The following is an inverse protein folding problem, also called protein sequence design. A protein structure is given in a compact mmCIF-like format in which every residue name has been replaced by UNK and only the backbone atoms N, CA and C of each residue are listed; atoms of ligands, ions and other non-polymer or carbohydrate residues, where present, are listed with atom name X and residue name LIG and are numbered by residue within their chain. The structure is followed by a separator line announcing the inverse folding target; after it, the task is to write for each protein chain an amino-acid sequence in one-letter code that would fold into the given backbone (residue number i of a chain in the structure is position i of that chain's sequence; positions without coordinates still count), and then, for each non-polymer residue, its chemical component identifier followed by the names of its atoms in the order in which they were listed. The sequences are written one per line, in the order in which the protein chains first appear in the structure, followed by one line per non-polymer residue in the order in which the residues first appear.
data_IF_984137624194
#
_entry.id   IF_984137624194
#
_cell.length_a   1.000
_cell.length_b   1.000
_cell.length_c   1.000
_cell.angle_alpha   90.00
_cell.angle_beta   90.00
_cell.angle_gamma   90.00
#
_symmetry.space_group_name_H-M   'P 1'
#
loop_
_entity.id
_entity.type
_entity.pdbx_description
1 polymer ?
#
# COMPACT_ATOMS: atom_id res chain seq x y z
N UNK A 1 -2.08 7.28 -14.15
CA UNK A 1 -0.98 8.02 -13.60
C UNK A 1 0.06 7.46 -13.40
N UNK A 2 0.91 7.99 -14.28
CA UNK A 2 2.75 7.47 -13.97
C UNK A 2 3.05 7.63 -12.80
N UNK A 3 3.60 7.09 -11.77
CA UNK A 3 4.26 7.14 -10.67
C UNK A 3 5.34 7.42 -10.67
N UNK A 4 6.37 7.96 -9.67
CA UNK A 4 7.72 9.00 -9.33
C UNK A 4 8.51 7.98 -9.70
N UNK A 5 8.70 6.51 -10.20
CA UNK A 5 9.50 5.67 -10.44
C UNK A 5 10.15 5.80 -11.85
N UNK A 6 11.65 5.53 -11.79
CA UNK A 6 12.42 5.82 -13.40
C UNK A 6 13.02 4.28 -13.36
N UNK A 7 12.50 4.19 -14.93
CA UNK A 7 13.32 2.40 -15.31
C UNK A 7 14.72 2.72 -15.35
N UNK A 8 15.37 1.81 -14.70
CA UNK A 8 16.74 1.64 -14.73
C UNK A 8 17.15 0.44 -15.59
N UNK A 9 17.75 0.20 -16.63
CA UNK A 9 17.84 -0.87 -17.02
C UNK A 9 17.15 -1.44 -17.91
N UNK A 10 16.05 -0.85 -18.03
CA UNK A 10 14.85 -1.37 -18.68
C UNK A 10 15.01 -1.42 -20.35
N UNK A 11 15.11 -2.89 -21.02
CA UNK A 11 14.98 -2.75 -22.41
C UNK A 11 13.35 -3.41 -22.56
N UNK A 12 12.63 -3.00 -24.06
CA UNK A 12 11.61 -3.03 -24.32
C UNK A 12 12.04 -3.35 -25.31
N UNK A 13 11.10 -4.21 -26.30
CA UNK A 13 11.62 -5.27 -27.70
C UNK A 13 13.08 -5.00 -27.88
N UNK A 14 13.48 -4.68 -27.25
CA UNK A 14 15.06 -4.57 -27.96
C UNK A 14 15.55 -3.49 -28.02
N UNK A 15 15.40 -2.63 -27.54
CA UNK A 15 15.13 -0.76 -27.03
C UNK A 15 15.43 -0.60 -25.98
N UNK A 16 16.04 0.58 -25.17
CA UNK A 16 16.51 0.66 -24.41
C UNK A 16 15.68 2.03 -24.00
N UNK A 17 14.92 1.73 -23.00
CA UNK A 17 14.11 2.84 -22.29
C UNK A 17 14.61 4.16 -21.41
N UNK A 18 14.45 5.24 -21.70
CA UNK A 18 15.40 6.37 -21.36
C UNK A 18 14.62 6.39 -19.62
N UNK A 19 16.47 6.47 -18.82
CA UNK A 19 16.21 6.38 -17.22
C UNK A 19 15.72 7.68 -17.35
N UNK A 20 14.33 8.51 -17.42
CA UNK A 20 13.76 9.30 -16.68
C UNK A 20 12.46 8.71 -16.12
N UNK A 21 12.04 9.60 -15.18
CA UNK A 21 10.80 9.22 -14.28
C UNK A 21 9.49 9.15 -15.08
N UNK A 22 8.84 8.69 -14.64
CA UNK A 22 7.44 8.07 -15.79
C UNK A 22 6.69 8.97 -16.66
N UNK A 23 6.46 10.03 -15.88
CA UNK A 23 6.09 11.21 -16.16
C UNK A 23 6.87 11.86 -17.54
N UNK A 24 7.83 11.91 -17.72
CA UNK A 24 8.83 11.98 -18.62
C UNK A 24 9.05 11.17 -19.26
N UNK A 25 8.56 10.18 -19.88
CA UNK A 25 8.98 8.90 -20.80
C UNK A 25 7.93 8.69 -21.43
N UNK A 26 8.31 9.52 -22.66
CA UNK A 26 7.44 9.28 -24.14
C UNK A 26 7.52 7.76 -24.42
N UNK A 27 8.22 7.03 -24.49
CA UNK A 27 8.59 5.68 -24.45
C UNK A 27 7.14 4.52 -24.39
N UNK A 28 7.64 5.38 -23.07
CA UNK A 28 6.56 4.61 -22.18
C UNK A 28 4.73 5.01 -22.42
N UNK A 29 4.40 6.12 -21.86
CA UNK A 29 3.80 7.43 -22.18
C UNK A 29 2.65 7.16 -23.46
N UNK A 30 3.45 7.39 -24.45
CA UNK A 30 2.70 7.72 -25.96
C UNK A 30 3.58 6.04 -26.74
N UNK A 31 4.35 5.87 -26.70
CA UNK A 31 4.72 4.40 -27.26
C UNK A 31 4.05 3.20 -26.63
N UNK A 32 4.32 2.70 -25.50
CA UNK A 32 3.43 1.77 -24.83
C UNK A 32 2.37 2.27 -24.81
N UNK A 33 1.89 2.70 -23.65
CA UNK A 33 0.46 3.49 -23.14
C UNK A 33 -0.43 3.37 -24.75
N UNK A 34 -0.34 4.54 -25.21
CA UNK A 34 -0.81 5.17 -26.75
C UNK A 34 -1.02 4.26 -27.61
N UNK A 35 0.08 4.14 -28.25
CA UNK A 35 0.24 3.54 -29.32
C UNK A 35 0.43 1.57 -29.29
N UNK A 36 0.81 1.19 -28.08
CA UNK A 36 0.40 -0.32 -28.23
C UNK A 36 -0.94 -0.87 -27.43
N UNK A 37 -0.77 -0.21 -26.17
CA UNK A 37 -2.42 -0.70 -25.67
C UNK A 37 -3.37 0.19 -25.72
N UNK A 38 -3.45 1.37 -26.68
CA UNK A 38 -4.66 1.50 -27.22
C UNK A 38 -5.41 2.65 -26.41
N UNK A 39 -4.63 3.19 -25.40
CA UNK A 39 -5.30 4.05 -24.12
C UNK A 39 -5.43 5.76 -25.08
N UNK A 40 -6.71 5.86 -25.37
CA UNK A 40 -7.00 7.47 -25.49
C UNK A 40 -7.53 8.30 -24.44
N UNK A 41 -7.62 7.68 -22.75
CA UNK A 41 -7.92 8.56 -21.85
C UNK A 41 -6.53 9.11 -21.35
N UNK A 42 -7.18 10.57 -20.43
CA UNK A 42 -6.49 11.45 -19.39
C UNK A 42 -5.05 10.73 -18.89
N UNK A 43 -3.90 11.32 -19.19
CA UNK A 43 -2.70 10.74 -18.45
C UNK A 43 -2.37 12.04 -17.76
N UNK A 44 -2.71 11.77 -16.01
CA UNK A 44 -2.56 12.54 -15.55
C UNK A 44 -0.76 12.46 -14.69
N UNK A 45 0.00 13.14 -14.52
CA UNK A 45 0.80 12.44 -13.78
C UNK A 45 1.24 12.81 -12.28
N UNK A 46 1.76 11.77 -11.73
CA UNK A 46 1.97 11.75 -10.26
C UNK A 46 1.91 13.21 -9.86
N UNK A 47 2.31 12.96 -8.18
CA UNK A 47 2.33 15.00 -7.80
C UNK A 47 4.07 15.45 -8.04
N UNK A 48 4.18 17.08 -8.30
CA UNK A 48 5.13 17.79 -8.44
C UNK A 48 6.10 16.93 -8.86
N UNK A 49 6.17 16.76 -10.20
CA UNK A 49 6.91 17.14 -10.93
C UNK A 49 7.73 17.94 -11.66
N UNK A 50 7.15 19.47 -11.23
CA UNK A 50 8.16 20.83 -11.97
C UNK A 50 8.53 21.41 -10.54
N UNK A 51 7.85 21.64 -10.00
CA UNK A 51 8.10 22.27 -8.78
C UNK A 51 8.57 21.76 -7.25
N UNK A 52 9.37 22.47 -6.77
CA UNK A 52 9.68 22.16 -5.13
C UNK A 52 8.30 22.49 -4.69
N UNK A 53 8.27 21.67 -3.34
CA UNK A 53 7.37 21.92 -2.93
C UNK A 53 7.48 22.29 -0.84
N UNK A 54 7.04 23.15 -0.30
CA UNK A 54 7.31 23.09 1.47
C UNK A 54 5.96 22.36 1.90
N UNK A 55 6.16 21.28 2.67
CA UNK A 55 4.93 20.52 3.27
C UNK A 55 5.66 20.14 4.80
N UNK A 56 4.80 20.90 5.65
CA UNK A 56 5.36 20.43 7.48
C UNK A 56 6.18 21.42 7.16
N UNK A 57 6.50 22.94 6.77
CA UNK A 57 7.70 23.59 6.82
C UNK A 57 9.43 22.65 6.53
N UNK A 58 9.12 21.77 5.93
CA UNK A 58 10.34 21.26 5.09
C UNK A 58 10.27 21.27 3.58
N UNK A 59 11.71 21.44 2.91
CA UNK A 59 11.53 21.51 1.77
C UNK A 59 11.85 19.62 0.80
N UNK A 60 10.46 19.67 -0.15
CA UNK A 60 10.64 18.82 -1.15
C UNK A 60 10.85 19.44 -2.12
N UNK A 61 11.83 18.41 -3.10
CA UNK A 61 12.17 19.02 -4.37
C UNK A 61 10.88 17.95 -5.19
N UNK A 62 11.48 18.98 -6.26
CA UNK A 62 10.09 18.14 -7.77
C UNK A 62 10.78 16.72 -7.62
N UNK A 63 10.05 16.22 -8.12
CA UNK A 63 10.16 14.46 -8.49
C UNK A 63 10.61 14.57 -9.90
N UNK A 64 11.64 14.73 -9.90
CA UNK A 64 12.13 15.12 -10.90
C UNK A 64 13.47 13.91 -11.67
N UNK A 65 13.05 12.94 -11.16
CA UNK A 65 13.84 11.97 -11.60
C UNK A 65 14.63 11.59 -12.74
N UNK A 66 15.41 11.72 -13.30
CA UNK A 66 16.77 11.64 -14.15
C UNK A 66 16.87 13.15 -15.04
N UNK A 67 16.00 13.83 -14.67
CA UNK A 67 15.95 15.59 -15.23
C UNK A 67 15.71 16.18 -14.27
N UNK A 68 17.02 16.08 -13.28
CA UNK A 68 17.21 17.33 -11.92
C UNK A 68 17.71 18.73 -12.75
N UNK A 69 18.51 18.40 -13.27
CA UNK A 69 19.16 18.87 -14.40
C UNK A 69 18.38 20.23 -14.97
N UNK A 70 17.18 19.91 -15.16
CA UNK A 70 16.42 20.54 -16.33
C UNK A 70 15.52 21.72 -15.42
N UNK A 71 15.12 23.39 -16.23
CA UNK A 71 14.66 24.05 -15.46
C UNK A 71 13.10 23.33 -15.53
N UNK A 72 12.24 24.43 -14.71
CA UNK A 72 10.62 24.08 -15.06
C UNK A 72 10.11 24.10 -16.00
N UNK A 73 10.52 25.58 -17.22
CA UNK A 73 9.96 24.98 -18.71
C UNK A 73 10.54 24.14 -19.51
N UNK A 74 12.00 23.38 -19.23
CA UNK A 74 12.19 22.00 -19.84
C UNK A 74 11.24 20.99 -19.12
N UNK A 75 11.05 20.72 -17.87
CA UNK A 75 10.26 19.75 -17.30
C UNK A 75 8.66 20.21 -18.08
N UNK A 76 7.90 20.60 -18.59
CA UNK A 76 7.16 20.85 -18.78
C UNK A 76 6.85 20.60 -19.81
N UNK A 77 7.74 21.14 -20.86
CA UNK A 77 7.83 20.47 -22.28
C UNK A 77 8.05 18.78 -22.34
N UNK A 78 8.85 18.73 -21.40
CA UNK A 78 9.21 17.29 -21.57
C UNK A 78 7.84 15.94 -21.18
N UNK A 79 7.03 16.58 -20.09
CA UNK A 79 5.78 15.77 -19.50
C UNK A 79 4.55 15.93 -20.98
N UNK A 80 5.05 17.30 -21.39
CA UNK A 80 3.79 17.56 -22.93
C UNK A 80 4.12 16.79 -23.75
N UNK A 81 5.51 16.96 -24.03
CA UNK A 81 6.20 15.68 -25.16
C UNK A 81 5.84 14.03 -24.94
N UNK A 82 5.97 13.81 -23.44
CA UNK A 82 5.98 12.43 -23.21
C UNK A 82 4.42 11.90 -23.86
N UNK A 83 3.00 12.83 -24.16
CA UNK A 83 1.82 12.47 -23.98
C UNK A 83 1.13 12.11 -22.83
N UNK A 84 1.64 13.33 -21.62
CA UNK A 84 0.86 13.53 -20.44
C UNK A 84 0.04 14.84 -20.64
N UNK A 85 -1.35 14.49 -20.26
CA UNK A 85 -2.21 15.87 -20.23
C UNK A 85 -2.75 16.48 -19.03
N UNK A 86 -2.07 16.30 -17.83
CA UNK A 86 -2.31 17.16 -16.48
C UNK A 86 -1.56 16.62 -16.06
N UNK A 87 -0.96 17.84 -15.02
CA UNK A 87 0.23 17.90 -13.84
C UNK A 87 -0.37 17.45 -12.73
N UNK A 88 -0.23 16.49 -12.34
CA UNK A 88 -0.51 16.15 -10.75
C UNK A 88 0.10 17.35 -9.68
N UNK A 89 -0.60 17.91 -8.61
CA UNK A 89 -0.48 18.86 -7.86
C UNK A 89 0.38 20.03 -8.33
N UNK A 90 0.91 20.53 -9.40
CA UNK A 90 1.42 22.18 -10.03
C UNK A 90 0.36 23.06 -9.93
N UNK A 91 0.78 24.19 -9.92
CA UNK A 91 0.34 25.53 -9.69
C UNK A 91 1.14 27.04 -10.83
N UNK A 92 1.84 25.92 -11.41
CA UNK A 92 2.63 26.64 -11.79
C UNK A 92 2.12 27.49 -13.73
N UNK A 93 1.18 27.78 -13.63
CA UNK A 93 0.20 27.77 -15.14
C UNK A 93 0.67 29.25 -15.90
N UNK A 94 1.37 30.06 -14.90
CA UNK A 94 2.21 31.28 -15.72
C UNK A 94 3.61 30.74 -16.66
N UNK A 95 4.23 29.33 -16.47
CA UNK A 95 5.23 28.91 -16.67
C UNK A 95 4.92 28.33 -18.33
N UNK A 96 3.60 27.55 -18.17
CA UNK A 96 2.88 26.79 -18.85
C UNK A 96 2.51 27.67 -20.47
N UNK A 97 1.70 29.01 -19.50
CA UNK A 97 1.44 30.53 -20.67
C UNK A 97 2.66 30.77 -21.42
N UNK A 98 3.47 31.04 -20.94
CA UNK A 98 5.02 31.79 -21.11
C UNK A 98 5.56 30.77 -22.80
N UNK A 99 5.53 29.02 -22.03
CA UNK A 99 5.74 28.02 -23.30
C UNK A 99 4.94 28.36 -24.42
N UNK A 100 3.12 28.51 -24.01
CA UNK A 100 2.90 28.58 -25.27
C UNK A 100 2.95 29.93 -25.84
N UNK A 101 2.92 31.27 -25.67
CA UNK A 101 3.00 32.80 -26.23
C UNK A 101 4.54 32.83 -26.53
N UNK A 102 5.31 31.85 -26.17
CA UNK A 102 6.89 31.87 -27.07
C UNK A 102 7.12 30.59 -27.87
N UNK A 103 5.76 29.87 -28.62
CA UNK A 103 5.88 29.37 -29.20
C UNK A 103 6.44 27.66 -28.95
N UNK A 104 6.98 27.45 -27.91
CA UNK A 104 7.60 26.45 -27.16
C UNK A 104 6.31 25.16 -27.36
N UNK A 105 4.97 25.44 -26.89
CA UNK A 105 4.35 24.86 -26.96
C UNK A 105 3.25 25.27 -28.04
N UNK A 106 2.91 24.09 -28.92
CA UNK A 106 1.66 24.41 -29.64
C UNK A 106 0.85 24.48 -29.33
N UNK A 107 -0.64 25.19 -29.15
CA UNK A 107 -2.19 25.33 -29.38
C UNK A 107 -2.74 23.82 -29.46
N UNK A 108 -2.34 22.99 -30.77
CA UNK A 108 -2.64 22.14 -31.07
C UNK A 108 -2.52 21.07 -29.81
N UNK A 109 -1.21 20.98 -29.24
CA UNK A 109 -0.51 20.21 -28.39
C UNK A 109 -1.74 20.17 -26.80
N UNK A 110 -2.29 21.07 -26.52
CA UNK A 110 -3.13 21.38 -25.59
C UNK A 110 -4.28 20.80 -26.18
N UNK A 111 -4.86 21.62 -27.18
CA UNK A 111 -6.34 20.53 -27.47
C UNK A 111 -6.10 19.20 -27.44
N UNK A 112 -5.34 18.24 -28.12
CA UNK A 112 -5.13 17.20 -27.73
C UNK A 112 -5.70 16.62 -25.84
N UNK A 113 -4.64 17.60 -25.32
CA UNK A 113 -5.18 17.24 -23.71
C UNK A 113 -6.72 17.50 -23.24
N UNK A 114 -6.89 18.62 -23.82
CA UNK A 114 -8.30 19.29 -23.26
C UNK A 114 -9.50 18.65 -24.29
N UNK A 115 -9.26 17.76 -25.11
CA UNK A 115 -10.34 17.05 -25.72
C UNK A 115 -10.52 15.80 -25.09
N UNK A 116 -9.88 15.11 -24.47
CA UNK A 116 -9.45 14.11 -23.63
C UNK A 116 -10.56 14.48 -22.29
N UNK A 117 -9.63 15.52 -21.74
CA UNK A 117 -10.00 16.08 -20.80
C UNK A 117 -12.12 16.42 -20.62
N UNK A 118 -12.12 17.54 -21.64
CA UNK A 118 -13.39 17.78 -21.64
C UNK A 118 -14.46 16.17 -22.02
N UNK A 119 -13.87 15.57 -23.05
CA UNK A 119 -14.82 14.35 -22.98
C UNK A 119 -14.98 13.33 -22.10
N UNK A 120 -14.16 12.91 -21.66
CA UNK A 120 -14.01 12.29 -19.69
C UNK A 120 -15.44 13.29 -18.64
N UNK A 121 -15.21 14.62 -19.00
CA UNK A 121 -16.32 15.54 -17.95
C UNK A 121 -17.32 15.46 -18.28
N UNK A 122 -17.13 15.68 -19.81
CA UNK A 122 -18.97 15.58 -20.80
C UNK A 122 -19.54 13.62 -20.76
N UNK A 123 -18.39 12.69 -20.50
CA UNK A 123 -19.45 11.24 -20.65
C UNK A 123 -19.46 11.30 -19.28
N UNK A 124 -18.97 11.61 -17.85
CA UNK A 124 -19.70 11.72 -16.33
C UNK A 124 -20.51 12.41 -16.03
N UNK A 125 -21.14 13.31 -16.95
CA UNK A 125 -22.48 13.90 -17.00
C UNK A 125 -22.04 15.31 -16.30
N UNK A 126 -20.55 15.65 -15.90
CA UNK A 126 -20.12 17.02 -14.79
C UNK A 126 -20.81 18.14 -15.44
N UNK A 127 -21.27 18.36 -16.75
CA UNK A 127 -21.60 19.69 -17.40
C UNK A 127 -23.11 19.27 -16.83
N UNK A 128 -23.94 18.51 -16.81
CA UNK A 128 -25.30 18.49 -16.69
C UNK A 128 -25.41 18.48 -15.75
N UNK A 129 -25.15 17.49 -14.51
CA UNK A 129 -24.98 17.77 -12.68
C UNK A 129 -23.72 18.14 -12.36
N UNK A 130 -23.49 19.40 -12.32
CA UNK A 130 -22.15 19.72 -11.47
C UNK A 130 -22.04 19.38 -9.68
N UNK A 131 -23.07 19.57 -9.42
CA UNK A 131 -23.38 19.23 -7.97
C UNK A 131 -23.78 18.04 -7.35
N UNK A 132 -22.92 17.89 -5.68
CA UNK A 132 -23.53 16.80 -5.12
C UNK A 132 -24.95 16.57 -4.59
N UNK A 133 -25.06 15.94 -4.17
CA UNK A 133 -26.99 15.76 -3.44
C UNK A 133 -26.09 15.89 -2.40
N UNK A 134 -25.98 16.49 -1.23
CA UNK A 134 -25.50 16.64 0.49
C UNK A 134 -26.20 15.46 1.31
N UNK A 135 -27.77 15.88 0.85
CA UNK A 135 -28.41 14.53 1.65
C UNK A 135 -28.27 13.11 1.44
N UNK A 136 -28.39 13.07 -0.04
CA UNK A 136 -28.53 11.60 -0.76
C UNK A 136 -26.52 11.12 -0.05
N UNK A 137 -25.51 11.91 -0.07
CA UNK A 137 -23.97 12.06 0.45
C UNK A 137 -24.11 11.55 1.63
N UNK A 138 -24.77 12.44 2.72
CA UNK A 138 -24.57 11.71 4.06
C UNK A 138 -25.77 10.50 4.31
N UNK A 139 -26.63 10.33 3.41
CA UNK A 139 -27.70 9.04 3.75
C UNK A 139 -26.75 7.98 3.19
N UNK A 140 -25.23 8.35 1.94
CA UNK A 140 -24.80 6.81 1.64
C UNK A 140 -23.32 6.03 1.90
N UNK A 141 -23.24 7.12 2.92
CA UNK A 141 -22.05 6.72 3.80
C UNK A 141 -21.88 5.67 5.02
N UNK A 142 -21.37 5.06 5.55
CA UNK A 142 -21.79 4.26 6.53
C UNK A 142 -22.88 3.47 6.65
N UNK A 143 -23.47 3.18 5.91
CA UNK A 143 -25.13 2.33 6.04
C UNK A 143 -24.18 1.31 6.57
N UNK A 144 -25.15 1.13 7.37
CA UNK A 144 -25.55 -0.41 8.20
C UNK A 144 -24.60 -1.86 7.18
N UNK A 145 -25.39 -1.82 5.88
CA UNK A 145 -24.81 -2.36 5.02
C UNK A 145 -23.13 -2.01 4.74
N UNK A 146 -22.62 -1.45 4.45
CA UNK A 146 -21.59 -1.37 4.15
C UNK A 146 -20.73 -1.18 5.49
N UNK A 147 -20.97 -1.50 6.22
CA UNK A 147 -20.72 -1.21 7.83
C UNK A 147 -20.18 -3.19 8.05
N UNK A 148 -21.13 -3.96 7.60
CA UNK A 148 -21.10 -5.74 7.16
C UNK A 148 -20.47 -5.98 6.54
N UNK A 149 -20.32 -4.97 5.26
CA UNK A 149 -19.08 -5.69 4.30
C UNK A 149 -18.07 -5.76 4.27
N UNK A 150 -17.39 -4.10 5.45
CA UNK A 150 -16.20 -3.98 5.37
C UNK A 150 -15.95 -4.81 6.66
N UNK A 151 -16.64 -5.37 7.95
CA UNK A 151 -16.22 -5.91 8.74
C UNK A 151 -16.32 -8.01 7.90
N UNK A 152 -17.15 -8.00 6.81
CA UNK A 152 -16.69 -9.14 6.37
C UNK A 152 -15.51 -9.31 5.73
N UNK A 153 -15.40 -8.20 5.12
CA UNK A 153 -14.24 -8.12 4.02
C UNK A 153 -12.46 -7.92 4.92
N UNK A 154 -12.77 -7.55 6.49
CA UNK A 154 -11.76 -7.50 7.24
C UNK A 154 -11.37 -9.19 8.00
N UNK A 155 -12.26 -9.27 7.89
CA UNK A 155 -12.57 -10.50 8.79
C UNK A 155 -12.08 -11.96 7.66
N UNK A 156 -12.50 -11.90 6.57
CA UNK A 156 -12.11 -12.63 5.66
C UNK A 156 -10.29 -12.76 5.10
N UNK A 157 -9.91 -11.58 5.47
CA UNK A 157 -8.78 -10.92 4.71
C UNK A 157 -7.81 -11.72 5.76
N UNK A 158 -8.11 -12.38 6.80
CA UNK A 158 -7.09 -12.55 7.82
C UNK A 158 -6.77 -14.12 7.55
N UNK A 159 -5.73 -14.10 7.49
CA UNK A 159 -4.59 -15.46 6.96
C UNK A 159 -4.46 -16.28 8.38
N UNK A 160 -4.54 -17.17 7.91
CA UNK A 160 -4.35 -18.08 8.92
C UNK A 160 -2.93 -19.09 8.67
N UNK A 161 -1.83 -18.96 9.36
CA UNK A 161 -0.73 -19.39 9.38
C UNK A 161 -0.26 -20.74 9.65
N UNK A 162 -0.65 -20.53 11.17
CA UNK A 162 -0.55 -22.15 11.75
C UNK A 162 -1.76 -21.99 12.88
N UNK A 163 -2.63 -23.15 13.06
CA UNK A 163 -2.87 -23.88 14.11
C UNK A 163 -3.34 -25.24 14.00
N UNK A 164 -2.88 -25.45 15.39
CA UNK A 164 -3.39 -26.93 15.64
C UNK A 164 -4.54 -27.71 15.43
N UNK A 165 -4.52 -29.06 14.46
CA UNK A 165 -6.01 -29.60 14.10
C UNK A 165 -7.78 -29.43 15.36
N UNK A 166 -7.22 -29.37 16.60
CA UNK A 166 -8.25 -29.37 17.23
C UNK A 166 -7.40 -27.59 18.37
N UNK A 167 -8.10 -26.77 18.13
CA UNK A 167 -8.60 -25.54 19.02
C UNK A 167 -9.76 -25.13 19.32
N UNK A 168 -9.84 -25.06 20.93
CA UNK A 168 -11.45 -24.79 21.55
C UNK A 168 -11.27 -23.15 21.38
N UNK A 169 -12.37 -22.73 21.27
CA UNK A 169 -12.58 -20.88 20.94
C UNK A 169 -12.46 -20.46 22.16
N UNK A 170 -11.25 -19.25 22.75
CA UNK A 170 -11.10 -18.75 23.85
C UNK A 170 -12.46 -18.32 24.57
N UNK A 171 -12.64 -18.33 25.68
CA UNK A 171 -13.80 -17.86 26.87
C UNK A 171 -13.28 -16.72 26.97
N UNK A 172 -11.77 -17.03 27.82
CA UNK A 172 -11.17 -15.81 28.61
C UNK A 172 -10.00 -15.49 27.89
N UNK A 173 -9.59 -14.79 27.68
CA UNK A 173 -8.64 -14.08 26.97
C UNK A 173 -7.51 -13.03 28.08
N UNK A 174 -6.36 -12.97 27.72
CA UNK A 174 -5.42 -11.68 27.78
C UNK A 174 -5.43 -11.09 26.60
N UNK A 175 -5.33 -9.78 26.75
CA UNK A 175 -4.78 -9.09 25.46
C UNK A 175 -4.30 -8.10 25.68
N UNK A 176 -2.86 -7.78 24.43
CA UNK A 176 -1.65 -7.24 24.48
C UNK A 176 -1.68 -6.79 23.11
N UNK A 177 -1.51 -5.37 22.76
CA UNK A 177 -1.64 -4.51 21.32
C UNK A 177 -3.11 -4.36 20.71
N UNK A 178 -3.97 -4.93 21.29
CA UNK A 178 -5.50 -4.90 20.81
C UNK A 178 -6.40 -3.71 21.75
N UNK A 179 -7.12 -2.99 21.76
CA UNK A 179 -8.34 -2.65 22.46
C UNK A 179 -8.86 -3.62 22.68
N UNK A 180 -9.33 -4.03 24.57
CA UNK A 180 -10.04 -4.69 24.86
C UNK A 180 -11.59 -4.77 24.77
N UNK A 181 -12.14 -3.58 24.71
CA UNK A 181 -13.16 -3.71 24.36
C UNK A 181 -13.83 -4.42 22.67
N UNK A 182 -12.85 -4.91 22.19
CA UNK A 182 -13.20 -5.31 21.28
C UNK A 182 -13.04 -7.13 21.18
N UNK A 183 -13.68 -7.46 22.14
CA UNK A 183 -14.06 -8.64 22.84
C UNK A 183 -15.23 -8.75 23.49
N UNK A 184 -15.80 -7.64 23.74
CA UNK A 184 -16.96 -6.85 23.96
C UNK A 184 -18.41 -8.41 23.79
N UNK A 185 -19.10 -9.19 24.74
CA UNK A 185 -19.76 -10.07 23.57
C UNK A 185 -19.27 -11.68 23.30
N UNK A 186 -17.73 -11.18 23.02
CA UNK A 186 -16.84 -12.73 22.59
C UNK A 186 -16.50 -13.68 23.68
N UNK A 187 -15.51 -12.91 24.78
CA UNK A 187 -14.66 -13.68 25.38
C UNK A 187 -14.76 -12.46 26.75
N UNK A 188 -14.71 -12.98 27.68
CA UNK A 188 -13.65 -12.20 29.26
C UNK A 188 -12.33 -11.68 29.18
N UNK A 189 -12.28 -10.61 29.10
CA UNK A 189 -10.82 -10.14 29.31
C UNK A 189 -10.28 -10.32 30.64
N UNK A 190 -9.34 -10.95 31.30
CA UNK A 190 -8.63 -10.84 32.38
C UNK A 190 -7.14 -10.17 32.05
N UNK A 191 -6.50 -9.81 33.48
CA UNK A 191 -5.42 -8.99 33.27
C UNK A 191 -4.06 -9.88 33.66
N UNK A 192 -4.14 -11.09 34.14
CA UNK A 192 -3.25 -12.05 34.41
C UNK A 192 -3.58 -13.17 33.04
N UNK A 193 -2.41 -13.08 32.51
CA UNK A 193 -2.28 -14.24 31.21
C UNK A 193 -2.42 -15.85 31.57
N UNK A 194 -2.36 -16.31 33.12
CA UNK A 194 -2.17 -17.51 33.78
C UNK A 194 -3.56 -17.80 34.16
N UNK A 195 -4.44 -17.00 33.91
CA UNK A 195 -5.91 -16.90 33.74
C UNK A 195 -6.83 -17.21 32.94
N UNK A 196 -6.18 -16.95 31.99
CA UNK A 196 -6.75 -16.67 30.14
C UNK A 196 -6.81 -18.58 29.63
N UNK A 197 -7.88 -18.72 28.91
CA UNK A 197 -8.27 -19.85 27.63
C UNK A 197 -6.83 -19.14 26.94
N UNK A 198 -6.33 -18.42 26.42
CA UNK A 198 -5.84 -17.95 25.63
C UNK A 198 -5.02 -16.34 25.93
N UNK A 199 -3.44 -16.38 25.60
CA UNK A 199 -3.61 -14.82 25.72
C UNK A 199 -2.77 -14.85 23.99
N UNK A 200 -3.64 -13.35 23.89
CA UNK A 200 -3.81 -12.32 22.49
C UNK A 200 -3.00 -11.38 22.30
N UNK A 201 -2.33 -11.62 21.26
CA UNK A 201 -1.16 -10.97 21.14
C UNK A 201 -1.33 -10.57 19.46
N UNK A 202 -1.26 -8.75 19.40
CA UNK A 202 -1.36 -8.41 17.88
C UNK A 202 0.40 -7.08 18.33
N UNK A 203 0.36 -7.64 16.93
CA UNK A 203 2.12 -6.75 16.60
C UNK A 203 2.36 -6.28 15.36
N UNK A 204 2.53 -5.31 14.82
CA UNK A 204 3.14 -4.64 13.83
C UNK A 204 4.49 -5.46 12.70
N UNK A 205 4.21 -5.46 11.74
CA UNK A 205 5.72 -5.93 11.13
C UNK A 205 6.64 -5.37 11.95
N UNK A 206 7.87 -5.47 11.88
CA UNK A 206 9.10 -5.12 12.44
C UNK A 206 9.42 -3.79 11.41
N UNK A 207 9.69 -2.93 11.64
CA UNK A 207 10.73 -2.09 10.83
C UNK A 207 11.42 -1.01 12.22
N UNK A 208 12.21 0.12 10.83
CA UNK A 208 12.83 0.96 11.65
C UNK A 208 12.61 2.45 11.77
N UNK A 209 12.32 3.05 12.56
CA UNK A 209 11.65 4.25 12.48
C UNK A 209 12.69 5.23 12.11
N UNK A 210 12.28 5.99 10.70
CA UNK A 210 13.16 7.04 10.25
C UNK A 210 12.23 8.37 10.02
N UNK A 211 13.03 9.51 10.06
CA UNK A 211 12.75 11.48 9.63
C UNK A 211 13.29 12.04 9.49
N UNK A 212 14.23 11.29 8.17
CA UNK A 212 15.39 12.53 7.82
C UNK A 212 14.25 13.52 6.64
N UNK A 213 13.21 12.50 6.10
CA UNK A 213 12.10 13.22 5.27
C UNK A 213 10.94 13.42 5.58
N UNK A 214 10.22 14.26 5.30
CA UNK A 214 8.86 14.78 6.34
C UNK A 214 7.56 13.46 5.95
N UNK A 215 7.63 12.64 4.77
CA UNK A 215 6.89 11.70 4.79
C UNK A 215 7.67 10.59 4.82
N UNK A 216 8.38 10.31 5.48
CA UNK A 216 9.67 8.73 5.95
C UNK A 216 8.99 8.45 6.73
N UNK A 217 8.58 8.99 7.73
CA UNK A 217 8.17 8.49 9.22
C UNK A 217 6.60 7.89 8.63
N UNK A 218 5.82 8.04 7.95
CA UNK A 218 4.91 7.07 7.39
C UNK A 218 5.16 5.65 6.49
N UNK A 219 6.11 5.34 6.18
CA UNK A 219 6.55 3.94 6.00
C UNK A 219 7.79 3.68 6.74
N UNK A 220 7.30 1.94 6.71
CA UNK A 220 7.86 1.27 7.43
C UNK A 220 9.01 1.08 6.44
N UNK A 221 10.39 0.53 6.61
CA UNK A 221 11.42 -0.06 6.31
C UNK A 221 12.51 -0.47 6.84
N UNK A 222 13.74 -1.09 6.90
CA UNK A 222 14.70 -1.86 7.73
C UNK A 222 14.33 -3.21 7.62
N UNK A 223 14.70 -3.65 8.94
CA UNK A 223 15.11 -5.23 9.20
C UNK A 223 13.25 -5.56 9.19
N UNK A 224 13.26 -6.54 8.66
CA UNK A 224 12.24 -7.65 9.02
C UNK A 224 12.01 -8.45 10.24
N UNK A 225 13.16 -8.73 10.39
CA UNK A 225 13.22 -9.26 12.14
C UNK A 225 12.65 -9.12 13.52
N UNK A 226 11.87 -9.41 14.74
CA UNK A 226 11.66 -9.05 15.12
C UNK A 226 12.70 -9.04 16.55
N UNK A 227 12.85 -8.30 17.69
CA UNK A 227 13.78 -7.85 18.04
C UNK A 227 14.03 -9.18 19.21
N UNK A 228 15.05 -9.36 20.17
CA UNK A 228 14.89 -10.34 21.19
C UNK A 228 13.82 -10.44 22.37
N UNK A 229 13.78 -8.53 22.58
CA UNK A 229 13.32 -8.54 23.66
C UNK A 229 11.66 -8.59 23.29
N UNK A 230 10.88 -8.33 22.05
CA UNK A 230 9.48 -9.07 21.85
C UNK A 230 9.61 -10.64 21.68
N UNK A 231 10.36 -11.47 21.65
CA UNK A 231 10.50 -12.98 21.21
C UNK A 231 10.61 -13.68 22.75
N UNK A 232 11.62 -12.46 23.59
CA UNK A 232 11.36 -12.88 25.21
C UNK A 232 9.80 -13.06 25.65
N UNK A 233 9.28 -11.72 25.90
CA UNK A 233 7.96 -11.48 26.21
C UNK A 233 6.79 -12.11 25.61
N UNK A 234 7.13 -12.82 24.29
CA UNK A 234 6.35 -14.41 23.45
C UNK A 234 6.56 -15.27 24.46
N UNK A 235 7.53 -15.52 24.67
CA UNK A 235 7.69 -16.94 25.38
C UNK A 235 7.64 -16.88 26.70
N UNK A 236 7.34 -16.17 27.24
CA UNK A 236 6.94 -15.50 28.83
C UNK A 236 5.08 -16.07 28.81
N UNK A 237 4.64 -15.18 28.06
CA UNK A 237 3.34 -15.59 27.89
C UNK A 237 2.83 -16.84 27.04
N UNK A 238 4.27 -17.43 26.19
CA UNK A 238 3.71 -18.93 26.07
C UNK A 238 3.37 -20.38 27.12
N UNK A 239 4.31 -19.54 27.97
CA UNK A 239 4.51 -20.27 29.18
C UNK A 239 3.15 -20.88 29.75
N UNK A 240 2.77 -19.51 30.20
CA UNK A 240 1.32 -19.47 31.15
C UNK A 240 0.04 -20.07 30.70
N UNK A 241 0.06 -19.39 28.77
CA UNK A 241 -1.01 -19.69 28.41
C UNK A 241 -0.75 -20.15 26.67
N UNK A 242 -2.20 -20.99 26.17
CA UNK A 242 -1.72 -20.87 24.50
C UNK A 242 -1.84 -19.39 23.80
N UNK A 243 -0.64 -19.30 23.10
CA UNK A 243 -0.27 -18.08 22.36
C UNK A 243 -0.92 -18.15 21.40
N UNK A 244 -1.50 -16.60 21.12
CA UNK A 244 -2.69 -16.79 19.72
C UNK A 244 -1.72 -15.17 19.04
N UNK A 245 -0.68 -15.00 18.30
CA UNK A 245 -0.19 -14.05 17.66
C UNK A 245 -0.86 -13.78 16.28
N UNK A 246 -1.38 -12.38 16.24
CA UNK A 246 -1.88 -11.91 15.08
C UNK A 246 -0.78 -10.61 14.40
N UNK A 247 0.05 -10.79 13.52
CA UNK A 247 1.02 -9.69 12.89
C UNK A 247 0.30 -9.10 11.89
N UNK A 248 0.43 -7.65 11.78
CA UNK A 248 -0.04 -6.61 10.50
C UNK A 248 0.92 -6.95 9.79
N UNK A 249 0.57 -7.25 8.67
CA UNK A 249 1.54 -7.92 7.63
C UNK A 249 1.47 -6.27 6.15
N UNK A 250 1.71 -5.61 6.53
CA UNK A 250 1.93 -4.39 5.53
C UNK A 250 3.09 -4.55 5.11
N UNK A 251 4.21 -5.67 5.63
CA UNK A 251 5.31 -6.25 5.48
C UNK A 251 5.56 -7.42 5.25
N UNK A 252 6.41 -8.08 4.30
CA UNK A 252 6.79 -9.89 4.69
C UNK A 252 7.68 -9.89 5.96
N UNK A 253 7.28 -9.26 7.03
CA UNK A 253 8.02 -9.83 8.32
C UNK A 253 8.74 -11.33 8.35
N UNK A 254 10.01 -11.41 9.31
CA UNK A 254 10.52 -12.82 9.24
C UNK A 254 9.19 -13.04 10.83
N UNK A 255 9.15 -14.49 10.52
CA UNK A 255 8.23 -14.83 11.74
C UNK A 255 8.59 -15.84 12.14
N UNK A 256 9.99 -16.41 11.52
CA UNK A 256 10.43 -17.87 12.27
C UNK A 256 10.14 -17.54 13.77
N UNK A 257 10.64 -16.98 14.29
CA UNK A 257 10.90 -17.11 16.14
C UNK A 257 9.48 -16.77 16.30
N UNK A 258 8.59 -16.26 16.03
CA UNK A 258 7.41 -15.98 16.93
C UNK A 258 6.34 -17.51 16.51
N UNK A 259 6.60 -17.84 15.01
CA UNK A 259 5.64 -19.64 14.93
C UNK A 259 6.04 -19.99 15.75
N UNK A 260 7.38 -20.38 16.52
CA UNK A 260 7.97 -21.58 16.89
C UNK A 260 7.36 -21.36 18.42
N UNK A 261 6.54 -20.29 18.71
CA UNK A 261 6.15 -19.51 19.85
C UNK A 261 4.56 -19.35 20.39
N UNK A 262 4.18 -19.38 19.08
CA UNK A 262 2.52 -19.04 18.72
C UNK A 262 1.62 -20.59 18.31
N UNK A 263 0.38 -20.90 19.68
CA UNK A 263 -0.37 -21.71 19.44
C UNK A 263 -1.23 -21.90 18.41
N UNK A 264 -1.47 -20.16 17.64
CA UNK A 264 -2.33 -20.31 17.00
C UNK A 264 -1.27 -18.65 15.67
N UNK A 265 -1.02 -18.62 14.87
CA UNK A 265 -0.46 -17.83 13.89
C UNK A 265 -0.83 -17.31 13.23
N UNK A 266 -1.62 -15.85 13.31
CA UNK A 266 -2.87 -14.97 12.10
C UNK A 266 -1.11 -14.02 11.34
N UNK A 267 -1.83 -13.71 10.12
CA UNK A 267 -1.11 -12.82 9.58
C UNK A 267 -2.76 -11.87 9.06
N UNK A 268 -3.14 -10.48 8.88
CA UNK A 268 -3.42 -9.65 9.34
C UNK A 268 -3.24 -8.12 8.23
N UNK A 269 -3.54 -7.45 7.63
CA UNK A 269 -3.72 -6.56 6.95
C UNK A 269 -4.36 -5.02 7.10
N UNK A 270 -4.09 -4.25 8.56
CA UNK A 270 -4.62 -3.16 9.13
C UNK A 270 -6.26 -3.50 9.24
N UNK A 271 -6.60 -4.76 9.58
CA UNK A 271 -7.74 -5.27 10.30
C UNK A 271 -7.87 -4.32 11.37
N UNK A 272 -9.48 -4.02 11.86
CA UNK A 272 -9.76 -3.68 13.14
C UNK A 272 -9.85 -4.47 14.43
N UNK A 273 -9.54 -4.36 15.34
CA UNK A 273 -9.04 -5.17 16.05
C UNK A 273 -10.35 -6.13 16.56
N UNK A 274 -11.93 -5.70 16.16
CA UNK A 274 -12.57 -6.06 16.25
C UNK A 274 -12.92 -7.36 15.35
N UNK A 275 -12.27 -6.90 13.81
CA UNK A 275 -12.66 -8.46 13.23
C UNK A 275 -11.05 -9.36 13.61
N UNK A 276 -10.13 -9.02 14.52
CA UNK A 276 -9.23 -9.91 14.88
C UNK A 276 -9.60 -10.72 15.84
N UNK A 277 -10.84 -9.75 17.37
CA UNK A 277 -11.76 -10.49 18.07
C UNK A 277 -12.44 -11.64 17.64
N UNK A 278 -13.19 -11.42 16.17
CA UNK A 278 -14.41 -12.03 15.62
C UNK A 278 -13.40 -13.44 15.30
N UNK A 279 -11.99 -13.39 14.79
CA UNK A 279 -11.58 -14.75 14.26
C UNK A 279 -11.10 -15.57 15.52
N UNK A 280 -10.69 -15.27 16.32
CA UNK A 280 -9.93 -15.65 17.67
C UNK A 280 -11.08 -16.44 18.06
N UNK A 281 -11.93 -15.38 18.29
CA UNK A 281 -13.16 -16.32 19.50
C UNK A 281 -13.99 -17.05 18.53
N UNK A 282 -13.83 -17.50 17.62
CA UNK A 282 -14.67 -18.38 16.23
C UNK A 282 -15.92 -18.08 15.61
N UNK A 283 -15.82 -16.53 15.71
CA UNK A 283 -17.40 -15.97 15.02
C UNK A 283 -17.27 -15.94 14.13
N UNK A 284 -16.08 -15.66 13.20
CA UNK A 284 -15.49 -15.29 11.61
C UNK A 284 -14.69 -16.47 11.51
N UNK A 285 -14.38 -16.87 10.12
CA UNK A 285 -13.57 -18.15 9.85
C UNK A 285 -12.41 -17.11 9.06
N UNK A 286 -11.20 -17.00 8.85
CA UNK A 286 -9.89 -16.66 8.09
C UNK A 286 -10.50 -16.97 7.00
N UNK A 287 -10.55 -16.55 5.50
CA UNK A 287 -10.22 -17.03 4.74
C UNK A 287 -9.28 -15.97 3.89
N UNK A 288 -8.36 -15.95 4.31
CA UNK A 288 -7.30 -15.02 3.24
C UNK A 288 -6.30 -15.77 3.12
N UNK A 289 -5.20 -15.45 1.94
CA UNK A 289 -4.50 -16.07 1.45
C UNK A 289 -3.18 -15.37 1.78
N UNK A 290 -2.14 -15.22 1.80
CA UNK A 290 -0.32 -14.70 1.37
C UNK A 290 -0.59 -14.20 0.26
N UNK A 291 -0.51 -12.89 -0.18
CA UNK A 291 -0.41 -12.25 -1.19
C UNK A 291 1.48 -12.20 -1.89
N UNK A 292 1.98 -12.56 -0.48
CA UNK A 292 3.55 -12.29 -1.03
C UNK A 292 3.93 -13.29 0.11
N UNK A 293 5.29 -13.94 -0.38
CA UNK A 293 6.52 -15.31 0.82
C UNK A 293 6.50 -14.20 1.82
N UNK A 294 6.17 -15.16 2.95
CA UNK A 294 7.23 -14.42 4.15
C UNK A 294 8.52 -15.59 4.56
N UNK A 295 9.60 -14.47 4.21
CA UNK A 295 10.85 -14.54 4.54
C UNK A 295 11.17 -15.82 5.72
N UNK A 296 12.15 -16.80 5.74
CA UNK A 296 12.38 -17.62 6.75
C UNK A 296 13.72 -16.77 8.26
N UNK A 297 14.41 -15.44 7.10
CA UNK A 297 15.53 -14.94 7.80
C UNK A 297 15.53 -13.59 7.02
N UNK A 298 16.12 -12.44 7.58
CA UNK A 298 16.67 -11.48 6.99
C UNK A 298 17.99 -11.85 6.13
N UNK A 299 18.53 -13.11 6.20
CA UNK A 299 19.85 -13.66 5.28
C UNK A 299 19.12 -13.99 3.79
N UNK A 300 17.92 -14.55 4.20
CA UNK A 300 16.85 -14.92 2.53
C UNK A 300 16.51 -13.65 2.04
N UNK A 301 16.03 -12.26 2.76
CA UNK A 301 15.78 -11.45 2.19
C UNK A 301 17.09 -10.48 1.38
N UNK A 302 18.05 -10.81 1.60
CA UNK A 302 19.13 -10.08 1.47
C UNK A 302 19.89 -10.48 0.25
N UNK A 303 19.77 -11.69 0.12
CA UNK A 303 19.89 -12.46 -1.34
C UNK A 303 18.51 -12.20 -2.50
N UNK A 304 17.81 -12.15 -2.03
CA UNK A 304 16.82 -12.00 -2.66
C UNK A 304 16.91 -10.81 -3.44
N UNK A 305 16.15 -10.80 -4.90
CA UNK A 305 15.87 -9.90 -5.98
C UNK A 305 14.63 -8.78 -5.44
N UNK A 306 15.08 -7.54 -5.08
CA UNK A 306 13.97 -6.85 -4.71
C UNK A 306 13.24 -6.44 -5.54
N UNK A 307 12.88 -6.63 -6.97
CA UNK A 307 12.27 -6.23 -7.87
C UNK A 307 11.55 -7.58 -8.81
N UNK A 308 11.93 -8.79 -8.23
CA UNK A 308 11.80 -10.29 -8.73
C UNK A 308 10.77 -10.48 -7.54
N UNK A 309 9.26 -10.66 -8.28
CA UNK A 309 8.39 -11.40 -6.89
C UNK A 309 8.37 -12.84 -6.60
N UNK A 310 9.08 -13.92 -6.00
CA UNK A 310 8.63 -14.81 -5.70
C UNK A 310 9.97 -15.34 -5.42
N UNK A 311 10.93 -14.77 -5.83
CA UNK A 311 12.52 -15.00 -5.97
C UNK A 311 13.34 -15.09 -4.58
N UNK A 312 12.15 -15.47 -3.85
CA UNK A 312 12.68 -15.55 -2.10
C UNK A 312 13.24 -17.28 -2.41
N UNK A 313 14.47 -17.47 -1.87
CA UNK A 313 15.00 -18.75 -1.61
C UNK A 313 14.88 -19.91 -0.39
N UNK A 314 14.43 -18.69 0.67
CA UNK A 314 14.00 -19.70 2.07
C UNK A 314 12.65 -18.67 2.27
N UNK A 315 11.38 -19.88 2.46
CA UNK A 315 10.54 -19.18 2.50
C UNK A 315 9.28 -19.85 3.73
N UNK A 316 9.06 -19.10 4.54
CA UNK A 316 8.72 -19.78 5.64
C UNK A 316 7.40 -19.72 5.62
N UNK A 317 6.35 -19.06 4.67
CA UNK A 317 5.03 -18.91 4.77
C UNK A 317 5.13 -18.89 3.17
N UNK A 318 4.59 -19.71 2.45
CA UNK A 318 4.44 -19.41 0.96
C UNK A 318 2.94 -18.49 0.66
N UNK A 319 3.26 -17.77 -0.40
CA UNK A 319 1.87 -16.80 -0.96
C UNK A 319 0.88 -18.35 -1.75
N UNK A 320 -0.07 -17.55 -1.83
CA UNK A 320 -1.10 -18.52 -2.59
C UNK A 320 -0.13 -19.05 -4.02
N UNK A 321 -0.76 -19.71 -4.59
CA UNK A 321 -0.10 -19.67 -6.44
C UNK A 321 -1.30 -19.23 -6.87
N UNK A 322 -0.54 -18.19 -8.17
CA UNK A 322 -1.48 -17.19 -8.80
C UNK A 322 -2.33 -17.98 -9.64
N UNK A 323 -3.57 -17.86 -9.49
CA UNK A 323 -4.21 -18.77 -11.05
C UNK A 323 -3.96 -18.23 -12.44
N UNK A 324 -3.39 -19.45 -13.16
CA UNK A 324 -2.79 -19.34 -14.74
C UNK A 324 -3.91 -17.99 -14.69
N UNK A 325 -2.63 -17.19 -15.74
CA UNK A 325 -3.86 -15.43 -16.39
C UNK A 325 -3.68 -15.96 -17.41
#
# INVERSE_FOLDING_TARGET
MPYYGMPVGLVYRGREIEEVGFGYNKQIITGILRDELGYDGVVVTDWQFVSDVLIGGRHLPARAWGVEHLDRPARIRKILDAGCDQLGGETCTDVLLDLVRGGQVREGRLDESLTRLLSVKFELGLFDNPYVDVDHAAASVGTPEAVRAGMWAQTASVVLLRRPEAHPWPRTVYVRGMAQEAFDGLATVVDDPAGADAAVVRLAAPFEPRDDFVLEPFFHAGSLEFSADVVSELADLAAQAPLVVDVTLDRPAVLTPVADLATVLLGSFSSSDRAIALVVTGHAAPRGELPFDLPASMAAVERSRSDVPGDLDDVLFARAPQPPG
#
